data_IF_501561106103
#
_entry.id   IF_501561106103
#
_cell.length_a   1.000
_cell.length_b   1.000
_cell.length_c   1.000
_cell.angle_alpha   90.00
_cell.angle_beta   90.00
_cell.angle_gamma   90.00
#
_symmetry.space_group_name_H-M   'P 1'
#
loop_
_entity.id
_entity.type
_entity.pdbx_description
1 polymer ?
#
# COMPACT_ATOMS: atom_id res chain seq x y z
N UNK A 1 0.55 -16.14 -24.87
CA UNK A 1 0.79 -16.53 -23.34
C UNK A 1 2.14 -15.57 -23.42
N UNK A 2 1.88 -14.92 -21.86
CA UNK A 2 3.29 -13.72 -21.28
C UNK A 2 4.66 -14.58 -21.35
N UNK A 3 5.47 -13.97 -21.42
CA UNK A 3 6.61 -13.94 -21.19
C UNK A 3 6.91 -13.85 -19.57
N UNK A 4 7.66 -14.69 -19.18
CA UNK A 4 8.35 -14.72 -17.36
C UNK A 4 8.53 -13.26 -17.63
N UNK A 5 7.94 -12.73 -15.95
CA UNK A 5 8.89 -11.00 -16.27
C UNK A 5 8.91 -10.99 -14.62
N UNK A 6 9.37 -10.24 -14.48
CA UNK A 6 9.87 -10.12 -12.34
C UNK A 6 9.73 -8.40 -12.34
N UNK A 7 9.18 -7.86 -11.18
CA UNK A 7 8.91 -6.83 -10.55
C UNK A 7 9.31 -6.11 -9.18
N UNK A 8 9.41 -5.28 -8.66
CA UNK A 8 9.51 -4.82 -7.44
C UNK A 8 8.14 -3.97 -6.76
N UNK A 9 8.07 -3.92 -5.79
CA UNK A 9 7.01 -3.21 -4.83
C UNK A 9 7.46 -2.75 -4.08
N UNK A 10 7.45 -1.03 -4.01
CA UNK A 10 8.04 -0.42 -2.75
C UNK A 10 7.07 1.14 -2.43
N UNK A 11 5.93 0.34 -1.74
CA UNK A 11 5.24 1.53 -0.66
C UNK A 11 5.71 2.47 0.53
N UNK A 12 5.24 3.63 0.48
CA UNK A 12 5.33 4.38 1.38
C UNK A 12 6.76 4.80 1.81
N UNK A 13 7.37 4.84 0.78
CA UNK A 13 8.86 5.26 1.51
C UNK A 13 9.14 6.72 1.93
N UNK A 14 8.31 7.33 2.16
CA UNK A 14 8.13 8.71 2.55
C UNK A 14 9.13 9.70 2.76
N UNK A 15 9.72 10.16 1.51
CA UNK A 15 11.23 10.56 1.34
C UNK A 15 11.34 11.74 2.01
N UNK A 16 12.40 12.37 2.82
CA UNK A 16 12.05 13.40 3.51
C UNK A 16 14.41 13.16 3.96
N UNK A 17 14.34 14.45 3.16
CA UNK A 17 15.63 15.02 3.13
C UNK A 17 15.57 15.94 4.24
N UNK A 18 17.54 15.85 4.86
CA UNK A 18 17.27 16.16 6.20
C UNK A 18 16.85 17.77 6.54
N UNK A 19 16.84 18.71 5.39
CA UNK A 19 16.14 20.14 6.12
C UNK A 19 14.87 20.03 5.71
N UNK A 20 14.36 18.62 5.36
CA UNK A 20 12.51 18.79 4.98
C UNK A 20 12.16 17.87 6.32
N UNK A 21 13.29 17.26 6.95
CA UNK A 21 12.48 16.77 7.97
C UNK A 21 12.47 17.58 9.62
N UNK A 22 10.62 17.24 10.16
CA UNK A 22 10.09 18.07 10.80
C UNK A 22 9.96 16.96 11.90
N UNK A 23 10.82 17.16 13.33
CA UNK A 23 10.38 16.07 14.83
C UNK A 23 8.96 16.30 14.62
N UNK A 24 8.01 14.98 15.07
CA UNK A 24 6.60 15.03 15.85
C UNK A 24 7.27 14.05 16.67
N UNK A 25 6.74 14.41 18.00
CA UNK A 25 7.11 14.09 19.20
C UNK A 25 5.77 12.63 19.18
N UNK A 26 5.14 12.42 18.43
CA UNK A 26 4.42 11.17 18.25
C UNK A 26 4.31 10.31 17.20
N UNK A 27 5.70 10.12 16.20
CA UNK A 27 5.93 10.05 14.96
C UNK A 27 5.88 8.79 14.92
N UNK A 28 5.15 7.25 14.50
CA UNK A 28 4.82 6.14 14.33
C UNK A 28 6.08 5.61 13.50
N UNK A 29 6.84 6.14 12.55
CA UNK A 29 7.42 6.31 10.98
C UNK A 29 8.85 6.52 11.63
N UNK A 30 9.62 5.64 10.92
CA UNK A 30 11.68 6.25 11.18
C UNK A 30 11.63 6.73 10.07
N UNK A 31 11.22 7.95 9.59
CA UNK A 31 11.30 8.54 8.98
C UNK A 31 12.94 8.94 8.11
N UNK A 32 13.77 9.21 9.45
CA UNK A 32 15.08 9.40 9.22
C UNK A 32 15.61 8.23 8.63
N UNK A 33 15.20 7.13 8.47
CA UNK A 33 15.88 5.90 8.09
C UNK A 33 15.07 6.35 6.38
N UNK A 34 14.09 7.09 6.14
CA UNK A 34 14.13 7.04 4.73
C UNK A 34 14.73 6.32 3.50
N UNK A 35 15.25 8.08 3.45
CA UNK A 35 16.55 8.01 2.39
C UNK A 35 17.74 6.69 2.05
N UNK A 36 18.29 6.43 3.13
CA UNK A 36 18.92 5.65 3.71
C UNK A 36 18.44 3.92 2.98
N UNK A 37 17.60 3.79 3.73
CA UNK A 37 16.81 3.01 3.52
C UNK A 37 16.31 2.32 1.61
N UNK A 38 15.71 3.68 1.21
CA UNK A 38 15.69 3.17 -0.26
C UNK A 38 16.67 3.42 -1.18
N UNK A 39 17.76 4.32 -0.59
CA UNK A 39 18.76 3.84 -1.51
C UNK A 39 19.72 2.46 -1.59
N UNK A 40 19.37 2.06 -0.55
CA UNK A 40 20.00 0.51 -0.59
C UNK A 40 19.29 -0.58 -1.07
N UNK A 41 17.85 -0.07 -0.50
CA UNK A 41 16.69 -0.68 -2.07
C UNK A 41 16.67 -0.86 -3.03
N UNK A 42 17.11 0.22 -3.81
CA UNK A 42 16.68 0.77 -5.07
C UNK A 42 18.63 0.20 -5.60
N UNK A 43 19.67 0.41 -5.24
CA UNK A 43 20.78 -0.23 -5.48
C UNK A 43 21.00 -2.05 -5.51
N UNK A 44 20.71 -2.68 -4.48
CA UNK A 44 19.73 -3.76 -4.43
C UNK A 44 19.02 -4.51 -5.43
N UNK A 45 17.66 -3.78 -5.94
CA UNK A 45 17.06 -3.91 -7.07
C UNK A 45 17.87 -3.72 -8.49
N UNK A 46 19.00 -2.34 -8.26
CA UNK A 46 19.46 -2.68 -9.62
C UNK A 46 20.25 -3.68 -9.59
N UNK A 47 20.47 -4.00 -9.45
CA UNK A 47 21.68 -5.31 -9.46
C UNK A 47 20.80 -6.92 -10.06
N UNK A 48 19.46 -6.74 -10.06
CA UNK A 48 18.68 -7.59 -10.63
C UNK A 48 18.10 -7.74 -11.79
N UNK A 49 17.60 -8.74 -12.27
CA UNK A 49 17.32 -8.63 -13.79
C UNK A 49 15.14 -8.27 -13.48
N UNK A 50 15.34 -7.13 -13.03
CA UNK A 50 13.75 -6.73 -12.58
C UNK A 50 13.30 -6.13 -14.44
N UNK A 51 12.60 -5.69 -14.71
CA UNK A 51 11.55 -5.90 -15.74
C UNK A 51 11.00 -3.98 -15.35
N UNK A 52 10.78 -3.69 -14.06
CA UNK A 52 9.49 -2.74 -13.51
C UNK A 52 9.48 -2.81 -11.94
N UNK A 53 9.85 -1.11 -11.47
CA UNK A 53 9.53 -1.01 -10.45
C UNK A 53 7.68 -0.42 -10.16
N UNK A 54 7.07 -0.64 -9.18
CA UNK A 54 5.46 -0.54 -8.94
C UNK A 54 5.80 0.10 -7.44
N UNK A 55 5.34 1.35 -7.39
CA UNK A 55 5.32 2.55 -5.78
C UNK A 55 3.88 2.78 -5.81
N UNK A 56 2.67 2.49 -4.83
CA UNK A 56 2.00 2.36 -4.24
C UNK A 56 1.41 3.71 -3.54
N UNK A 57 2.13 4.77 -3.29
CA UNK A 57 1.42 6.19 -3.45
C UNK A 57 2.58 5.97 -1.96
N UNK A 58 2.30 7.42 -1.26
CA UNK A 58 3.42 8.22 -0.10
C UNK A 58 4.82 8.11 -0.10
N UNK A 59 5.20 8.64 -1.67
CA UNK A 59 6.29 8.94 -1.72
C UNK A 59 7.05 9.88 -0.90
N UNK A 60 6.22 10.36 -0.56
CA UNK A 60 7.23 11.74 0.16
C UNK A 60 6.93 12.04 1.71
N UNK A 61 6.73 12.28 2.70
CA UNK A 61 6.69 12.89 3.57
C UNK A 61 5.57 13.45 3.81
N UNK A 62 6.08 15.04 3.37
CA UNK A 62 4.46 15.81 3.49
C UNK A 62 4.33 16.68 2.37
N UNK A 63 4.76 15.91 0.70
CA UNK A 63 4.33 16.56 -0.45
C UNK A 63 5.82 17.47 -0.88
N UNK A 64 6.52 17.76 -0.18
CA UNK A 64 7.70 19.08 -0.42
C UNK A 64 8.69 18.49 -1.92
N UNK A 65 8.15 19.25 -2.65
CA UNK A 65 8.45 19.96 -3.55
C UNK A 65 10.49 19.31 -3.67
N UNK A 66 10.94 19.43 -3.13
CA UNK A 66 12.66 18.93 -2.75
C UNK A 66 12.80 17.53 -2.83
N UNK A 67 11.88 16.85 -2.00
CA UNK A 67 11.61 15.48 -1.80
C UNK A 67 10.94 14.92 -3.07
N UNK A 68 10.28 15.43 -3.68
CA UNK A 68 9.66 14.92 -5.08
C UNK A 68 10.58 15.31 -6.25
N UNK A 69 11.59 15.86 -6.38
CA UNK A 69 12.74 16.09 -6.87
C UNK A 69 13.62 15.29 -7.09
N UNK A 70 14.11 15.09 -5.33
CA UNK A 70 15.18 14.07 -5.18
C UNK A 70 14.81 12.74 -5.77
N UNK A 71 13.15 12.28 -5.26
CA UNK A 71 13.38 11.10 -5.76
C UNK A 71 13.40 10.73 -7.13
N UNK A 72 12.57 11.46 -8.04
CA UNK A 72 12.59 11.57 -9.37
C UNK A 72 13.91 11.63 -9.92
N UNK A 73 14.73 12.43 -9.98
CA UNK A 73 15.91 12.26 -9.98
C UNK A 73 16.55 10.83 -9.80
N UNK A 74 16.27 10.22 -8.67
CA UNK A 74 16.96 9.32 -7.95
C UNK A 74 15.93 7.97 -8.71
N UNK A 75 14.88 7.91 -9.07
CA UNK A 75 14.53 7.09 -10.41
C UNK A 75 14.52 7.22 -11.47
N UNK A 76 15.16 7.90 -12.26
CA UNK A 76 15.72 8.22 -13.34
C UNK A 76 16.72 7.40 -13.88
N UNK A 77 17.62 6.94 -12.59
CA UNK A 77 18.63 6.28 -12.92
C UNK A 77 18.83 4.89 -12.73
N UNK A 78 17.53 4.77 -12.44
CA UNK A 78 17.17 2.95 -11.98
C UNK A 78 17.68 2.47 -14.22
N UNK A 79 17.97 0.88 -13.80
CA UNK A 79 18.02 0.45 -15.26
C UNK A 79 16.63 -0.11 -15.89
N UNK A 80 15.69 0.12 -14.96
CA UNK A 80 14.59 -0.18 -15.77
C UNK A 80 13.61 0.85 -15.16
N UNK A 81 12.22 0.89 -15.42
CA UNK A 81 11.19 1.86 -15.51
C UNK A 81 10.93 1.54 -14.41
N UNK A 82 9.99 2.88 -13.61
CA UNK A 82 9.16 2.74 -11.91
C UNK A 82 8.01 2.92 -12.96
N UNK A 83 6.96 2.86 -12.06
CA UNK A 83 5.57 3.74 -12.06
C UNK A 83 5.26 4.06 -10.74
N UNK A 84 4.37 5.13 -10.49
CA UNK A 84 3.91 5.36 -9.16
C UNK A 84 2.53 5.86 -9.48
N UNK A 85 1.79 6.23 -8.33
CA UNK A 85 0.21 6.66 -7.86
C UNK A 85 0.59 7.19 -6.49
N UNK A 86 0.00 8.47 -6.70
CA UNK A 86 0.01 9.71 -5.58
C UNK A 86 -0.75 9.06 -4.37
N UNK A 87 0.13 9.36 -2.92
CA UNK A 87 -0.21 9.23 -1.96
C UNK A 87 -1.40 10.45 -1.59
N UNK A 88 -1.52 9.63 0.17
CA UNK A 88 -2.21 11.46 0.81
C UNK A 88 -0.97 12.02 1.10
N UNK A 89 -0.20 11.61 1.41
CA UNK A 89 1.23 12.51 2.17
C UNK A 89 2.06 13.25 0.69
N UNK A 90 1.66 12.76 -0.92
CA UNK A 90 2.15 13.20 -1.52
C UNK A 90 1.64 14.50 -2.12
N UNK A 91 0.61 14.91 -2.24
CA UNK A 91 -0.24 16.05 -2.51
C UNK A 91 -1.13 16.66 -0.95
N UNK A 92 -0.57 16.85 -0.39
CA UNK A 92 -1.49 17.97 0.54
C UNK A 92 -2.66 18.79 0.78
N UNK A 93 -2.33 19.91 -0.48
CA UNK A 93 -3.07 20.74 -1.04
C UNK A 93 -3.47 20.49 -2.57
N UNK A 94 -4.47 21.16 -3.23
CA UNK A 94 -5.02 21.05 -4.67
C UNK A 94 -3.81 21.89 -5.79
N UNK A 95 -3.82 23.18 -4.61
CA UNK A 95 -2.89 23.90 -5.08
C UNK A 95 -1.52 24.23 -4.66
N UNK A 96 -0.72 22.98 -4.13
CA UNK A 96 0.26 23.63 -3.65
C UNK A 96 0.17 24.55 -2.83
N UNK A 97 1.68 25.21 -2.55
CA UNK A 97 2.01 26.34 -2.15
C UNK A 97 3.85 26.48 -2.19
N UNK A 98 4.62 27.60 -1.38
CA UNK A 98 5.82 27.73 -2.00
C UNK A 98 7.07 26.35 -1.56
N UNK A 99 6.31 25.38 -0.94
CA UNK A 99 7.17 24.54 -0.55
C UNK A 99 6.55 23.04 -1.16
N UNK A 100 5.29 22.83 -0.90
CA UNK A 100 4.61 21.74 -1.68
C UNK A 100 3.95 21.45 -2.98
N UNK A 101 4.28 20.55 -3.33
CA UNK A 101 3.57 20.16 -4.75
C UNK A 101 1.61 20.23 -5.47
N UNK A 102 1.44 21.09 -6.08
CA UNK A 102 0.27 20.75 -6.39
C UNK A 102 0.12 19.34 -7.40
N UNK A 103 -1.23 18.92 -7.48
CA UNK A 103 -1.67 17.38 -8.16
C UNK A 103 -1.25 17.62 -9.44
N UNK A 104 -1.55 18.91 -9.89
CA UNK A 104 -0.61 19.04 -11.65
C UNK A 104 0.87 19.40 -11.27
N UNK A 105 1.24 20.01 -10.48
CA UNK A 105 3.21 19.49 -10.56
C UNK A 105 3.44 18.37 -10.22
N UNK A 106 2.74 17.44 -9.37
CA UNK A 106 2.71 15.67 -8.88
C UNK A 106 2.95 15.00 -10.21
N UNK A 107 2.02 15.49 -11.40
CA UNK A 107 1.50 14.29 -12.53
C UNK A 107 2.96 15.41 -13.89
N UNK A 108 3.08 16.60 -13.88
CA UNK A 108 4.37 17.43 -14.37
C UNK A 108 5.49 16.14 -14.00
N UNK A 109 6.13 16.35 -12.58
CA UNK A 109 7.62 15.85 -12.02
C UNK A 109 7.28 14.42 -12.35
N UNK A 110 6.58 13.87 -12.65
CA UNK A 110 6.41 12.38 -12.47
C UNK A 110 5.56 11.81 -14.02
N UNK A 111 5.53 12.42 -15.01
CA UNK A 111 5.16 12.38 -16.60
C UNK A 111 6.49 11.48 -16.87
N UNK A 112 7.45 10.65 -16.70
CA UNK A 112 8.48 9.81 -16.86
C UNK A 112 8.08 8.46 -16.35
N UNK A 113 7.12 8.72 -15.28
CA UNK A 113 6.87 7.28 -14.26
C UNK A 113 5.61 7.20 -14.28
N UNK A 114 5.00 7.45 -15.43
CA UNK A 114 3.76 6.66 -15.90
C UNK A 114 2.56 7.73 -16.22
N UNK A 115 2.58 9.23 -16.30
CA UNK A 115 1.73 9.87 -16.54
C UNK A 115 2.04 10.83 -18.01
N UNK A 116 1.13 10.35 -18.74
CA UNK A 116 0.79 10.98 -19.82
C UNK A 116 0.53 11.79 -20.18
N UNK A 117 -0.63 12.26 -19.64
CA UNK A 117 -1.61 13.28 -19.49
C UNK A 117 -1.44 13.91 -17.96
N UNK A 118 -1.95 15.12 -18.01
CA UNK A 118 -2.27 15.97 -16.96
C UNK A 118 -3.20 15.68 -15.92
N UNK A 119 -3.43 14.38 -16.27
CA UNK A 119 -4.89 13.19 -15.23
C UNK A 119 -3.73 12.71 -14.08
N UNK A 120 -4.34 12.48 -13.19
CA UNK A 120 -3.69 12.22 -11.93
C UNK A 120 -4.13 10.26 -12.05
N UNK A 121 -4.58 9.92 -13.07
CA UNK A 121 -4.08 8.93 -13.42
C UNK A 121 -4.30 8.18 -14.62
N UNK A 122 -3.68 7.21 -15.26
CA UNK A 122 -2.83 6.55 -16.55
C UNK A 122 -3.33 5.43 -16.44
N UNK A 123 -2.62 5.09 -17.60
CA UNK A 123 -2.68 3.19 -18.49
C UNK A 123 -1.31 3.27 -18.99
N UNK A 124 -0.33 2.25 -18.39
CA UNK A 124 0.82 1.80 -19.63
C UNK A 124 0.91 0.47 -19.14
N UNK A 125 1.33 0.18 -20.62
CA UNK A 125 2.03 -1.48 -20.93
C UNK A 125 2.94 -1.31 -20.36
N UNK A 126 3.54 -2.85 -19.31
CA UNK A 126 4.71 -2.85 -18.36
C UNK A 126 5.10 -3.78 -19.47
N UNK A 127 4.62 -4.20 -19.72
CA UNK A 127 5.53 -5.56 -21.06
C UNK A 127 4.24 -6.15 -21.82
N UNK A 128 4.61 -7.12 -23.09
CA UNK A 128 3.91 -7.24 -23.98
C UNK A 128 2.66 -8.13 -23.06
N UNK A 129 1.56 -7.71 -23.11
CA UNK A 129 0.16 -8.26 -22.57
C UNK A 129 0.10 -8.05 -21.43
N UNK A 130 0.47 -7.41 -20.67
CA UNK A 130 0.67 -6.83 -19.03
C UNK A 130 0.17 -5.27 -19.04
N UNK A 131 -0.46 -4.72 -18.57
CA UNK A 131 -1.33 -3.38 -18.59
C UNK A 131 -1.17 -3.12 -16.67
N UNK A 132 -1.15 -1.80 -16.34
CA UNK A 132 -1.04 -1.41 -15.38
C UNK A 132 -1.95 -0.23 -15.09
N UNK A 133 -2.92 -0.52 -14.62
CA UNK A 133 -3.81 1.27 -14.29
C UNK A 133 -3.73 1.51 -13.12
N UNK A 134 -2.87 2.73 -13.03
CA UNK A 134 -2.76 3.63 -11.99
C UNK A 134 -3.79 4.38 -11.28
N UNK A 135 -4.48 4.70 -10.23
CA UNK A 135 -5.62 4.89 -9.97
C UNK A 135 -5.04 6.06 -8.67
N UNK A 136 -5.98 7.52 -8.82
CA UNK A 136 -5.42 8.52 -7.60
C UNK A 136 -6.91 8.27 -6.93
N UNK A 137 -6.58 7.94 -5.44
CA UNK A 137 -7.61 7.84 -4.58
C UNK A 137 -7.03 9.41 -3.82
N UNK A 138 -6.62 10.43 -3.58
CA UNK A 138 -6.33 11.27 -3.28
C UNK A 138 -7.76 12.24 -3.72
N UNK A 139 -8.74 12.47 -2.74
CA UNK A 139 -9.78 13.28 -2.52
C UNK A 139 -9.58 14.81 -1.94
N UNK A 140 -8.71 15.59 -2.56
CA UNK A 140 -8.49 16.80 -2.57
C UNK A 140 -9.43 17.79 -2.32
N UNK A 141 -9.63 18.68 -0.67
CA UNK A 141 -11.26 19.47 -1.25
C UNK A 141 -10.61 20.74 -1.16
N UNK A 142 -11.29 21.85 -2.02
CA UNK A 142 -11.27 23.43 -1.64
C UNK A 142 -11.47 23.60 -0.11
N UNK A 143 -10.75 24.57 0.54
CA UNK A 143 -10.80 24.76 1.74
C UNK A 143 -12.13 24.89 2.61
N UNK A 144 -12.27 24.22 3.72
CA UNK A 144 -13.58 24.14 4.59
C UNK A 144 -14.34 22.96 4.84
N UNK A 145 -14.29 21.92 4.38
CA UNK A 145 -14.84 20.71 4.31
C UNK A 145 -14.26 19.34 5.29
N UNK A 146 -14.34 18.66 6.24
CA UNK A 146 -13.86 18.68 7.29
C UNK A 146 -13.68 16.50 7.45
N UNK A 147 -13.66 16.03 6.47
CA UNK A 147 -13.60 14.96 6.02
C UNK A 147 -13.23 14.90 4.66
N UNK A 148 -11.62 14.70 4.23
CA UNK A 148 -10.60 13.85 3.22
C UNK A 148 -11.00 12.62 3.76
N UNK A 149 -11.82 11.83 2.66
CA UNK A 149 -12.20 10.55 2.49
C UNK A 149 -11.96 9.91 1.03
N UNK A 150 -10.48 8.92 1.36
CA UNK A 150 -10.31 8.37 -0.30
C UNK A 150 -11.53 8.28 -1.25
N UNK A 151 -11.34 8.79 -2.35
CA UNK A 151 -12.13 8.11 -3.53
C UNK A 151 -11.84 8.53 -4.83
N UNK A 152 -12.82 7.68 -5.24
CA UNK A 152 -12.16 7.20 -7.24
C UNK A 152 -13.37 8.03 -7.83
N UNK A 153 -13.36 9.26 -8.38
CA UNK A 153 -14.81 9.89 -8.89
C UNK A 153 -15.09 9.19 -9.85
N UNK A 154 -16.37 9.76 -10.20
CA UNK A 154 -16.94 8.97 -11.78
C UNK A 154 -16.49 9.57 -13.18
N UNK A 155 -15.93 10.32 -13.19
CA UNK A 155 -14.78 10.67 -14.14
C UNK A 155 -13.66 9.57 -14.39
N UNK A 156 -12.97 9.53 -13.11
CA UNK A 156 -11.79 8.04 -13.42
C UNK A 156 -12.42 7.11 -13.39
N UNK A 157 -13.89 6.31 -12.86
CA UNK A 157 -14.81 5.08 -12.90
C UNK A 157 -14.60 4.86 -14.28
N UNK A 158 -15.27 6.07 -14.95
CA UNK A 158 -16.10 6.39 -16.14
C UNK A 158 -14.57 5.46 -17.30
N UNK A 159 -13.64 6.52 -17.14
CA UNK A 159 -12.28 6.14 -17.84
C UNK A 159 -11.66 4.87 -17.56
N UNK A 160 -11.50 4.35 -16.06
CA UNK A 160 -11.24 3.33 -16.24
C UNK A 160 -11.79 2.03 -16.80
N UNK A 161 -13.52 2.28 -16.69
CA UNK A 161 -14.29 1.12 -17.16
C UNK A 161 -14.19 1.29 -19.14
N UNK A 162 -13.94 2.60 -19.80
CA UNK A 162 -13.53 2.37 -20.81
C UNK A 162 -11.72 1.58 -21.23
N UNK A 163 -10.76 2.46 -20.60
CA UNK A 163 -9.74 1.76 -20.78
C UNK A 163 -9.27 0.05 -20.46
N UNK A 164 -10.48 -0.76 -19.66
CA UNK A 164 -10.73 -2.48 -19.22
C UNK A 164 -11.14 -2.51 -20.48
N UNK A 165 -12.07 -1.87 -20.87
CA UNK A 165 -12.70 -2.60 -22.27
C UNK A 165 -11.80 -2.48 -23.16
N UNK A 166 -10.87 -1.51 -23.53
CA UNK A 166 -9.98 -2.00 -24.98
C UNK A 166 -9.01 -2.61 -24.91
N UNK A 167 -8.94 -2.91 -22.65
CA UNK A 167 -7.89 -4.02 -22.94
C UNK A 167 -8.33 -5.64 -22.54
N UNK A 168 -9.17 -5.91 -22.88
CA UNK A 168 -10.16 -7.71 -23.30
C UNK A 168 -8.99 -8.22 -23.82
N UNK A 169 -8.99 -9.45 -22.95
CA UNK A 169 -8.19 -10.74 -22.68
C UNK A 169 -6.59 -10.29 -22.44
N UNK A 170 -6.29 -8.72 -21.94
CA UNK A 170 -4.92 -8.63 -21.92
C UNK A 170 -4.70 -8.29 -20.16
N UNK A 171 -3.63 -8.67 -19.75
CA UNK A 171 -3.53 -8.73 -18.34
C UNK A 171 -3.61 -7.27 -17.53
N UNK A 172 -4.13 -7.27 -16.45
CA UNK A 172 -4.19 -5.67 -15.94
C UNK A 172 -3.53 -5.92 -14.65
N UNK A 173 -2.93 -5.23 -13.95
CA UNK A 173 -2.90 -4.47 -12.77
C UNK A 173 -3.43 -3.30 -12.55
N UNK A 174 -4.08 -3.39 -11.15
CA UNK A 174 -4.55 -1.69 -10.84
C UNK A 174 -3.66 -2.18 -9.76
N UNK A 175 -3.37 0.06 -9.88
CA UNK A 175 -2.22 0.39 -9.01
C UNK A 175 -3.36 1.31 -7.87
N UNK A 176 -3.38 1.69 -6.68
CA UNK A 176 -3.95 2.65 -5.93
C UNK A 176 -3.87 2.76 -4.29
N UNK A 177 -3.44 3.86 -4.33
CA UNK A 177 -2.51 4.11 -2.96
C UNK A 177 -3.27 3.51 -1.42
N UNK A 178 -4.96 4.33 -1.48
CA UNK A 178 -5.31 3.32 -0.80
C UNK A 178 -6.05 2.27 -0.43
N UNK A 179 -6.48 1.20 0.45
CA UNK A 179 -7.14 -0.03 0.03
C UNK A 179 -8.54 0.10 -0.45
N UNK A 180 -8.35 -1.04 -0.95
CA UNK A 180 -9.79 -1.59 -1.77
C UNK A 180 -10.78 -2.51 -0.91
N UNK A 181 -10.06 -3.48 -0.56
CA UNK A 181 -10.02 -4.52 0.28
C UNK A 181 -10.05 -4.45 1.58
N UNK A 182 -10.88 -5.29 2.64
CA UNK A 182 -9.85 -4.57 4.09
C UNK A 182 -8.95 -5.42 4.40
N UNK A 183 -8.38 -5.21 4.89
CA UNK A 183 -6.93 -5.85 4.70
C UNK A 183 -7.38 -6.22 6.77
N UNK A 184 -8.13 -5.28 7.31
CA UNK A 184 -7.88 -6.12 8.79
C UNK A 184 -9.68 -6.30 9.16
N UNK A 185 -9.83 -6.97 10.12
CA UNK A 185 -11.47 -7.04 10.94
C UNK A 185 -12.24 -5.63 10.67
N UNK A 186 -13.50 -5.40 9.62
CA UNK A 186 -14.16 -4.27 10.19
C UNK A 186 -13.38 -2.96 9.38
N UNK A 187 -12.56 -2.83 9.01
CA UNK A 187 -11.27 -1.94 8.50
C UNK A 187 -12.33 -0.96 7.88
N UNK A 188 -13.53 -0.92 6.93
CA UNK A 188 -13.99 0.02 6.67
C UNK A 188 -15.29 0.48 7.61
N UNK A 189 -15.32 -0.17 8.78
CA UNK A 189 -16.76 0.56 9.65
C UNK A 189 -16.08 0.94 11.10
N UNK A 190 -14.51 0.27 11.15
CA UNK A 190 -13.79 0.68 12.51
C UNK A 190 -13.59 2.44 12.34
N UNK A 191 -14.03 2.99 13.56
CA UNK A 191 -13.74 4.54 13.54
C UNK A 191 -12.03 5.16 13.05
N UNK A 192 -11.05 3.91 13.43
CA UNK A 192 -9.49 3.98 13.30
C UNK A 192 -9.67 3.59 11.75
N UNK A 193 -9.88 2.88 11.15
CA UNK A 193 -10.16 2.14 10.23
C UNK A 193 -10.02 2.93 8.84
N UNK A 194 -11.47 3.61 8.83
CA UNK A 194 -12.10 4.20 7.66
C UNK A 194 -11.23 5.15 6.89
N UNK A 195 -10.16 5.46 7.69
CA UNK A 195 -9.45 6.80 6.73
C UNK A 195 -8.40 5.46 5.72
N UNK A 196 -8.33 4.62 5.86
CA UNK A 196 -7.17 3.40 4.99
C UNK A 196 -8.18 3.06 4.18
N UNK A 197 -8.92 3.35 3.43
CA UNK A 197 -9.92 2.43 2.89
C UNK A 197 -10.52 3.48 1.66
N UNK A 198 -10.77 3.15 0.55
CA UNK A 198 -11.81 3.72 -0.15
C UNK A 198 -13.22 4.07 -0.01
N UNK A 199 -13.81 5.20 -0.02
CA UNK A 199 -15.13 5.26 0.45
C UNK A 199 -16.17 4.83 -0.22
N UNK A 200 -15.70 4.78 -1.91
CA UNK A 200 -16.64 4.53 -2.70
C UNK A 200 -15.94 3.26 -3.38
N UNK A 201 -15.09 2.47 -2.74
CA UNK A 201 -14.83 1.20 -2.93
C UNK A 201 -15.80 0.07 -3.59
N UNK A 202 -16.75 -0.06 -2.88
CA UNK A 202 -17.92 -1.20 -4.13
C UNK A 202 -17.63 -0.53 -5.24
N UNK A 203 -17.89 0.79 -5.97
CA UNK A 203 -17.97 0.76 -7.35
C UNK A 203 -16.66 0.78 -8.12
N UNK A 204 -15.67 0.45 -7.56
CA UNK A 204 -14.24 0.73 -8.09
C UNK A 204 -14.03 -1.09 -7.99
N UNK A 205 -14.57 -1.80 -6.96
CA UNK A 205 -14.31 -3.40 -7.10
C UNK A 205 -15.28 -4.16 -8.00
N UNK A 206 -16.65 -3.72 -8.45
CA UNK A 206 -17.66 -4.11 -9.09
C UNK A 206 -17.21 -3.96 -10.66
N UNK A 207 -16.48 -2.54 -11.02
CA UNK A 207 -15.82 -1.80 -12.50
C UNK A 207 -14.57 -3.03 -12.73
N UNK A 208 -13.72 -3.59 -11.72
CA UNK A 208 -12.23 -4.06 -11.84
C UNK A 208 -12.82 -5.65 -11.95
N UNK A 209 -14.04 -6.06 -11.24
CA UNK A 209 -14.67 -7.55 -11.20
C UNK A 209 -15.55 -7.30 -13.00
N UNK A 210 -16.05 -6.69 -13.17
CA UNK A 210 -16.90 -6.96 -14.64
C UNK A 210 -16.05 -7.01 -15.44
N UNK A 211 -14.83 -6.50 -15.52
CA UNK A 211 -13.65 -6.36 -16.63
C UNK A 211 -12.81 -8.02 -16.42
N UNK A 212 -13.12 -8.66 -15.15
CA UNK A 212 -12.35 -9.53 -15.09
C UNK A 212 -10.83 -9.13 -14.40
N UNK A 213 -10.62 -8.00 -13.91
CA UNK A 213 -9.00 -7.62 -13.45
C UNK A 213 -8.90 -8.75 -12.17
N UNK A 214 -7.81 -9.08 -11.75
CA UNK A 214 -7.78 -10.11 -10.48
C UNK A 214 -6.45 -9.39 -9.90
N UNK A 215 -5.94 -8.58 -9.90
CA UNK A 215 -5.01 -7.68 -8.93
C UNK A 215 -5.14 -6.47 -9.38
N UNK A 216 -4.86 -5.98 -7.42
CA UNK A 216 -5.28 -4.77 -7.01
C UNK A 216 -4.01 -5.00 -5.74
N UNK A 217 -2.89 -3.84 -6.26
CA UNK A 217 -1.74 -2.97 -5.33
C UNK A 217 -1.85 -1.76 -4.53
N UNK A 218 -1.92 -2.10 -3.18
CA UNK A 218 -1.88 -1.26 -2.59
C UNK A 218 -0.93 -0.61 -1.36
N UNK A 219 -1.17 0.25 -0.85
CA UNK A 219 0.08 1.06 0.46
C UNK A 219 -0.60 1.25 1.47
N UNK A 220 -0.52 2.31 1.85
CA UNK A 220 -1.80 3.67 3.31
C UNK A 220 -1.22 2.68 4.72
N UNK A 221 -1.93 1.39 4.96
CA UNK A 221 -2.02 1.09 5.83
C UNK A 221 -1.16 0.86 6.63
N UNK A 222 0.41 0.42 6.51
CA UNK A 222 1.31 0.07 6.80
C UNK A 222 1.47 -1.30 6.83
N UNK A 223 1.22 -2.29 7.05
CA UNK A 223 1.13 -3.51 7.14
C UNK A 223 1.01 -4.33 5.46
N UNK A 224 1.86 -5.75 6.24
CA UNK A 224 2.25 -6.60 5.22
C UNK A 224 1.09 -7.86 5.32
N UNK A 225 -0.18 -7.37 4.06
CA UNK A 225 -0.80 -8.62 4.02
C UNK A 225 -1.27 -8.73 2.45
N UNK A 226 -1.53 -9.90 2.34
CA UNK A 226 -1.86 -10.64 0.82
C UNK A 226 -3.42 -11.41 1.37
N UNK A 227 -4.72 -11.03 0.71
CA UNK A 227 -5.53 -11.60 1.04
C UNK A 227 -6.62 -11.80 -0.86
N UNK A 228 -7.77 -12.45 -1.11
CA UNK A 228 -8.50 -12.78 -2.00
C UNK A 228 -9.74 -12.92 -1.76
N UNK A 229 -10.29 -11.95 -2.54
CA UNK A 229 -11.93 -12.02 -2.38
C UNK A 229 -12.61 -11.97 -3.73
N UNK A 230 -13.29 -13.30 -3.78
CA UNK A 230 -13.63 -13.81 -5.35
C UNK A 230 -12.48 -14.19 -6.40
N UNK A 231 -12.39 -13.12 -7.30
CA UNK A 231 -11.87 -13.75 -8.02
C UNK A 231 -10.37 -12.61 -8.29
N UNK A 232 -10.51 -11.69 -6.96
CA UNK A 232 -9.97 -10.23 -7.22
C UNK A 232 -8.37 -10.81 -5.75
N UNK A 233 -7.49 -10.19 -6.27
CA UNK A 233 -6.12 -10.35 -4.97
C UNK A 233 -5.72 -9.30 -4.60
N UNK A 234 -5.94 -8.72 -3.75
CA UNK A 234 -4.72 -7.59 -3.08
C UNK A 234 -4.07 -7.82 -2.01
N UNK A 235 -3.06 -6.75 -2.84
CA UNK A 235 -1.60 -6.71 -2.29
C UNK A 235 -1.25 -5.37 -1.48
N UNK A 236 -1.45 -6.00 -0.10
CA UNK A 236 -1.17 -4.29 0.39
C UNK A 236 0.37 -4.69 0.99
N UNK A 237 1.31 -3.26 0.53
CA UNK A 237 2.61 -3.71 0.71
C UNK A 237 2.73 -2.49 1.98
N UNK A 238 3.32 -2.84 3.22
CA UNK A 238 3.56 -1.96 4.20
C UNK A 238 4.85 -0.71 3.89
N UNK A 239 4.77 0.31 4.71
CA UNK A 239 5.66 1.46 4.24
C UNK A 239 7.13 1.24 4.80
N UNK A 240 8.20 1.14 3.79
CA UNK A 240 9.39 0.89 3.89
C UNK A 240 10.06 1.96 5.00
N UNK A 241 9.00 2.86 5.51
CA UNK A 241 9.88 3.31 6.48
C UNK A 241 9.61 3.08 8.47
N UNK A 242 8.32 2.30 8.03
CA UNK A 242 7.79 1.41 9.30
C UNK A 242 8.46 0.13 9.40
N UNK A 243 8.46 -0.28 11.04
CA UNK A 243 8.54 -2.05 11.23
C UNK A 243 7.99 -2.58 10.24
N UNK A 244 8.23 -3.48 9.74
CA UNK A 244 9.72 -4.04 9.66
C UNK A 244 10.82 -3.65 8.44
N UNK A 245 10.16 -2.53 7.90
CA UNK A 245 11.03 -1.64 6.70
C UNK A 245 11.13 -2.74 5.34
N UNK A 246 9.37 -3.23 4.89
CA UNK A 246 9.73 -4.24 3.68
C UNK A 246 9.67 -4.15 2.52
N UNK A 247 10.22 -4.31 1.58
CA UNK A 247 9.28 -4.01 0.22
C UNK A 247 9.34 -5.76 -0.66
N UNK A 248 8.54 -5.82 -1.79
CA UNK A 248 8.29 -7.00 -2.07
C UNK A 248 9.34 -7.43 -3.92
N UNK A 249 9.20 -8.50 -3.98
CA UNK A 249 10.11 -9.24 -5.13
C UNK A 249 9.03 -9.67 -5.85
N UNK A 250 8.54 -9.65 -6.96
CA UNK A 250 7.68 -10.48 -7.40
C UNK A 250 7.75 -11.04 -8.68
N UNK A 251 8.04 -12.38 -8.97
CA UNK A 251 8.44 -13.28 -10.69
C UNK A 251 6.88 -13.48 -10.69
N UNK A 252 6.91 -13.39 -12.13
CA UNK A 252 5.74 -13.79 -12.54
C UNK A 252 5.90 -14.91 -14.28
N UNK A 253 4.85 -16.32 -14.19
CA UNK A 253 5.01 -17.09 -15.36
C UNK A 253 3.72 -17.63 -15.74
N UNK A 254 3.26 -17.44 -16.80
CA UNK A 254 2.67 -18.32 -17.23
C UNK A 254 2.33 -19.65 -17.28
N UNK A 255 1.53 -20.25 -16.49
CA UNK A 255 0.89 -21.46 -16.55
C UNK A 255 0.91 -22.51 -18.27
N UNK A 256 0.93 -23.56 -17.57
CA UNK A 256 0.52 -24.82 -18.94
C UNK A 256 -1.09 -23.86 -19.08
N UNK A 257 -2.19 -23.99 -18.83
CA UNK A 257 -3.40 -23.59 -18.60
C UNK A 257 -3.40 -21.95 -19.01
N UNK A 258 -2.70 -21.21 -19.36
CA UNK A 258 -2.59 -20.19 -19.74
C UNK A 258 -2.82 -19.13 -18.61
N UNK A 259 -3.26 -19.08 -17.28
CA UNK A 259 -3.07 -18.45 -16.19
C UNK A 259 -1.67 -17.84 -15.88
N UNK A 260 -1.84 -16.85 -15.21
CA UNK A 260 -0.22 -16.60 -14.77
C UNK A 260 -0.28 -16.83 -12.77
N UNK A 261 0.68 -17.62 -12.97
CA UNK A 261 1.93 -17.83 -11.76
C UNK A 261 2.12 -16.43 -11.14
N UNK A 262 1.76 -15.83 -9.72
CA UNK A 262 2.59 -14.70 -9.30
C UNK A 262 3.38 -15.31 -7.86
N UNK A 263 4.61 -15.53 -7.89
CA UNK A 263 5.28 -15.73 -6.69
C UNK A 263 5.78 -14.51 -5.97
N UNK A 264 5.69 -14.48 -4.67
CA UNK A 264 5.58 -12.82 -4.58
C UNK A 264 6.54 -13.19 -2.94
N UNK A 265 7.57 -12.70 -2.95
CA UNK A 265 8.89 -12.41 -1.50
C UNK A 265 8.77 -11.37 -1.15
N UNK A 266 8.79 -11.32 0.65
CA UNK A 266 9.12 -9.85 0.92
C UNK A 266 10.34 -10.58 1.46
N UNK A 267 11.15 -8.89 1.14
CA UNK A 267 12.41 -8.39 1.81
C UNK A 267 12.04 -7.14 2.84
N UNK A 268 13.43 -6.93 3.67
CA UNK A 268 13.47 -6.25 4.47
C UNK A 268 15.09 -5.42 4.79
N UNK A 269 14.84 -4.32 4.82
CA UNK A 269 15.97 -3.45 5.24
C UNK A 269 16.91 -3.91 6.78
N UNK A 270 17.55 -4.96 6.47
CA UNK A 270 17.81 -5.65 8.39
C UNK A 270 18.61 -3.97 9.15
N UNK A 271 19.74 -3.54 8.38
CA UNK A 271 20.38 -2.55 9.04
C UNK A 271 20.68 -1.13 8.03
N UNK A 272 20.93 -0.17 8.60
CA UNK A 272 21.53 0.75 7.95
C UNK A 272 23.05 1.25 8.42
N UNK A 273 23.75 1.89 8.09
CA UNK A 273 25.31 2.44 8.54
C UNK A 273 24.67 3.12 9.90
N UNK A 274 23.84 3.89 10.21
CA UNK A 274 23.48 4.67 11.26
C UNK A 274 22.80 4.04 12.91
N UNK A 275 22.27 2.74 11.91
CA UNK A 275 21.35 1.82 12.31
C UNK A 275 21.79 0.56 12.30
N UNK A 276 22.50 -0.01 12.48
CA UNK A 276 22.84 -1.35 12.49
C UNK A 276 21.98 -2.78 12.94
N UNK A 277 21.19 -2.32 14.51
CA UNK A 277 19.93 -3.16 14.29
C UNK A 277 18.93 -2.04 14.39
N UNK A 278 18.22 -1.82 13.22
CA UNK A 278 17.31 -1.34 12.81
C UNK A 278 16.18 -1.98 12.90
N UNK A 279 15.60 -3.35 12.86
CA UNK A 279 14.38 -4.31 12.86
C UNK A 279 14.41 -4.16 14.57
N UNK A 280 15.22 -4.34 15.31
CA UNK A 280 14.87 -4.01 16.64
C UNK A 280 14.78 -2.45 17.12
N UNK A 281 15.31 -1.79 16.63
CA UNK A 281 15.25 -0.21 16.88
C UNK A 281 13.71 0.16 16.67
N UNK A 282 13.47 0.54 15.66
CA UNK A 282 12.50 0.42 14.75
C UNK A 282 11.10 -0.42 15.63
N UNK A 283 11.01 -1.56 15.84
CA UNK A 283 10.06 -1.88 16.44
C UNK A 283 9.59 -1.41 17.98
N UNK A 284 11.29 -1.61 18.75
CA UNK A 284 10.61 -0.88 20.30
C UNK A 284 10.23 0.42 19.84
N UNK A 285 10.44 1.29 19.08
CA UNK A 285 10.12 2.83 19.03
C UNK A 285 8.55 2.33 18.48
N UNK A 286 8.16 1.85 17.34
CA UNK A 286 6.77 1.87 17.44
C UNK A 286 6.09 1.19 19.04
N UNK A 287 6.40 0.27 19.54
CA UNK A 287 5.77 0.00 20.66
C UNK A 287 5.80 0.99 21.66
N UNK A 288 6.89 2.18 21.95
CA UNK A 288 7.33 2.73 23.30
C UNK A 288 6.31 4.23 22.74
N UNK A 289 6.14 4.16 21.78
CA UNK A 289 4.63 5.42 20.94
C UNK A 289 3.26 5.02 20.59
N UNK A 290 2.95 3.36 20.80
CA UNK A 290 2.06 2.73 20.69
C UNK A 290 0.87 3.38 21.81
N UNK A 291 1.29 4.21 22.95
CA UNK A 291 0.02 3.96 23.85
C UNK A 291 -1.34 4.45 23.88
N UNK A 292 -0.75 6.18 23.53
CA UNK A 292 -2.03 6.49 23.35
C UNK A 292 -3.34 5.62 22.21
N UNK A 293 -2.41 5.44 20.80
CA UNK A 293 -3.45 4.31 20.05
C UNK A 293 -4.01 3.29 20.51
N UNK A 294 -3.09 2.48 21.15
CA UNK A 294 -3.61 1.44 21.74
C UNK A 294 -5.30 1.52 22.38
N UNK A 295 -4.54 2.42 23.34
CA UNK A 295 -5.72 3.01 24.17
C UNK A 295 -6.90 3.80 23.21
N UNK A 296 -6.77 4.34 22.16
CA UNK A 296 -7.87 4.64 21.48
C UNK A 296 -9.20 3.59 21.03
N UNK A 297 -7.81 2.58 20.70
CA UNK A 297 -8.12 1.07 19.60
C UNK A 297 -9.29 0.55 20.61
N UNK A 298 -8.72 0.30 21.65
CA UNK A 298 -9.30 -0.54 22.58
C UNK A 298 -11.09 -0.01 23.58
N UNK A 299 -10.71 1.64 23.16
CA UNK A 299 -11.74 2.35 23.55
C UNK A 299 -12.91 2.42 22.51
N UNK A 300 -12.29 1.94 21.50
CA UNK A 300 -13.17 2.05 20.02
C UNK A 300 -14.34 0.49 20.14
N UNK A 301 -15.46 0.95 18.86
CA UNK A 301 -16.24 -0.27 18.63
C UNK A 301 -15.12 -1.05 18.06
N UNK A 302 -15.70 -3.01 18.49
CA UNK A 302 -16.61 -3.48 18.93
C UNK A 302 -16.60 -3.57 20.59
N UNK A 303 -15.19 -3.10 21.09
CA UNK A 303 -14.11 -3.50 22.29
C UNK A 303 -15.30 -2.61 23.31
N UNK A 304 -14.92 -1.20 22.89
CA UNK A 304 -15.54 -0.18 23.47
C UNK A 304 -15.49 -0.12 25.40
N UNK A 305 -13.82 -0.22 25.45
CA UNK A 305 -13.35 0.24 26.91
C UNK A 305 -13.72 1.18 27.29
N UNK A 306 -13.96 1.47 28.60
CA UNK A 306 -13.78 2.55 29.64
C UNK A 306 -12.39 2.95 29.48
N UNK A 307 -12.35 4.38 29.17
CA UNK A 307 -10.89 4.81 29.15
C UNK A 307 -9.87 4.31 30.36
N UNK A 308 -10.33 4.46 31.56
CA UNK A 308 -9.76 3.81 32.78
C UNK A 308 -8.72 2.26 32.14
N UNK A 309 -10.15 1.62 31.82
CA UNK A 309 -9.84 0.23 31.27
C UNK A 309 -8.32 -0.21 30.03
N UNK A 310 -8.96 0.93 29.08
CA UNK A 310 -8.27 0.82 27.67
C UNK A 310 -6.66 1.24 28.16
N UNK A 311 -6.26 2.39 28.78
CA UNK A 311 -5.16 2.67 29.19
C UNK A 311 -4.49 1.75 29.99
N UNK A 312 -5.12 0.93 31.05
CA UNK A 312 -4.31 0.11 31.72
C UNK A 312 -3.99 -1.10 30.85
N UNK A 313 -4.56 -1.48 29.93
CA UNK A 313 -4.10 -2.87 29.35
C UNK A 313 -2.91 -1.92 27.68
N UNK A 314 -3.06 -1.20 27.43
CA UNK A 314 -2.81 -0.51 26.14
C UNK A 314 -1.23 -0.67 26.43
N UNK A 315 -0.55 -1.23 27.58
CA UNK A 315 0.91 -1.17 27.37
C UNK A 315 1.00 -2.69 27.53
N UNK A 316 0.21 -3.38 27.96
CA UNK A 316 -0.09 -5.05 27.11
C UNK A 316 0.11 -5.26 26.24
N UNK A 317 -0.44 -5.02 24.98
CA UNK A 317 -0.54 -5.15 23.76
C UNK A 317 0.39 -3.66 22.71
N UNK A 318 1.36 -3.38 23.20
CA UNK A 318 2.65 -1.91 22.53
C UNK A 318 2.81 -2.40 21.73
N UNK A 319 3.14 -3.97 21.46
CA UNK A 319 3.48 -4.44 20.21
C UNK A 319 2.80 -5.17 19.10
N UNK A 320 1.72 -4.69 19.15
CA UNK A 320 0.07 -5.39 18.34
C UNK A 320 0.45 -4.87 17.26
N UNK A 321 1.01 -3.54 16.61
CA UNK A 321 0.73 -2.95 15.64
C UNK A 321 1.68 -3.51 14.78
N UNK A 322 2.97 -3.52 15.84
CA UNK A 322 4.39 -4.25 14.59
C UNK A 322 4.61 -5.51 14.72
N UNK A 323 3.33 -6.29 15.17
CA UNK A 323 3.17 -7.41 14.83
C UNK A 323 2.29 -7.80 13.51
N UNK A 324 1.35 -6.73 13.43
CA UNK A 324 0.30 -6.98 12.68
C UNK A 324 1.06 -6.29 11.08
N UNK A 325 1.68 -5.22 11.76
CA UNK A 325 2.46 -4.95 10.18
C UNK A 325 3.93 -5.82 9.98
N UNK A 326 4.39 -6.76 10.42
CA UNK A 326 5.26 -7.71 9.91
C UNK A 326 4.48 -8.24 9.04
N UNK A 327 3.26 -8.67 9.16
CA UNK A 327 2.39 -10.01 8.08
C UNK A 327 3.11 -11.38 8.94
N UNK A 328 2.06 -12.42 8.66
CA UNK A 328 2.23 -13.29 8.91
C UNK A 328 2.53 -13.74 10.34
N UNK A 329 1.72 -13.02 11.50
CA UNK A 329 1.72 -12.76 12.84
C UNK A 329 1.16 -13.97 13.59
N UNK A 330 1.31 -14.38 14.42
CA UNK A 330 0.16 -14.99 15.93
C UNK A 330 -0.06 -13.72 16.74
N UNK A 331 -0.95 -13.65 16.98
CA UNK A 331 -1.18 -12.36 17.85
C UNK A 331 -2.17 -13.50 18.97
N UNK A 332 -1.27 -13.10 20.47
CA UNK A 332 -2.42 -13.71 21.21
C UNK A 332 -1.35 -13.22 22.56
N UNK A 333 -2.46 -12.98 23.21
CA UNK A 333 -1.86 -12.21 24.82
C UNK A 333 -2.75 -12.59 26.16
N UNK A 334 -2.40 -14.11 26.64
CA UNK A 334 -3.22 -14.90 27.66
C UNK A 334 -3.32 -14.16 28.84
N UNK A 335 -2.69 -12.65 28.86
CA UNK A 335 -2.90 -12.40 29.97
C UNK A 335 -4.46 -11.43 29.76
N UNK A 336 -4.82 -11.02 28.63
CA UNK A 336 -5.98 -10.01 28.68
C UNK A 336 -7.40 -10.75 28.90
N UNK A 337 -8.16 -10.23 29.67
CA UNK A 337 -9.61 -10.47 29.50
C UNK A 337 -10.01 -11.39 27.80
N UNK A 338 -10.88 -12.51 27.97
CA UNK A 338 -11.46 -13.17 26.88
C UNK A 338 -12.04 -12.60 26.09
N UNK A 339 -12.62 -11.46 25.83
CA UNK A 339 -13.39 -10.26 25.10
C UNK A 339 -12.23 -10.01 24.26
N UNK A 340 -11.47 -9.24 24.92
CA UNK A 340 -10.58 -8.94 24.19
C UNK A 340 -9.12 -9.20 23.79
N UNK A 341 -8.75 -10.58 24.35
CA UNK A 341 -8.04 -11.54 23.88
C UNK A 341 -8.55 -12.03 22.22
N UNK A 342 -9.82 -12.59 22.53
CA UNK A 342 -10.14 -12.91 20.90
C UNK A 342 -10.33 -12.19 19.90
N UNK A 343 -10.60 -10.73 20.37
CA UNK A 343 -10.64 -9.70 19.33
C UNK A 343 -9.57 -9.15 18.83
N UNK A 344 -8.36 -9.30 19.27
CA UNK A 344 -7.00 -9.05 19.08
C UNK A 344 -6.55 -10.30 18.26
N UNK A 345 -6.81 -11.50 18.69
CA UNK A 345 -6.45 -12.72 17.84
C UNK A 345 -6.99 -12.35 15.99
N UNK A 346 -8.47 -11.80 15.89
CA UNK A 346 -8.75 -12.17 14.50
C UNK A 346 -8.29 -11.14 13.73
N UNK A 347 -6.78 -10.32 14.42
CA UNK A 347 -5.79 -9.32 13.21
C UNK A 347 -4.58 -10.47 13.50
N UNK A 348 -4.47 -11.93 13.75
CA UNK A 348 -2.91 -12.01 13.07
C UNK A 348 -3.73 -13.07 11.82
N UNK A 349 -2.22 -13.77 11.20
CA UNK A 349 -2.73 -14.54 10.04
C UNK A 349 -3.46 -15.27 10.07
N UNK A 350 -4.58 -15.84 9.67
CA UNK A 350 -5.74 -16.69 9.47
C UNK A 350 -6.60 -16.42 8.64
N UNK A 351 -6.57 -18.00 8.59
CA UNK A 351 -7.85 -18.13 7.36
C UNK A 351 -9.40 -17.59 8.10
N UNK A 352 -10.38 -18.07 6.80
CA UNK A 352 -11.75 -18.09 7.64
C UNK A 352 -12.23 -19.34 8.48
N UNK A 353 -11.54 -19.96 8.74
CA UNK A 353 -11.53 -21.27 9.69
C UNK A 353 -11.25 -21.11 10.67
N UNK A 354 -10.20 -20.06 11.09
CA UNK A 354 -9.51 -19.63 12.10
C UNK A 354 -8.03 -20.08 12.61
N UNK A 355 -7.79 -20.92 11.29
CA UNK A 355 -6.41 -21.80 10.94
C UNK A 355 -5.28 -20.96 10.50
N UNK A 356 -4.13 -20.75 11.13
CA UNK A 356 -3.07 -20.17 10.57
C UNK A 356 -2.44 -20.53 9.65
N UNK A 357 -1.91 -19.30 8.65
CA UNK A 357 -2.21 -19.01 7.27
C UNK A 357 -1.10 -18.22 6.70
N UNK A 358 0.33 -18.27 6.53
CA UNK A 358 1.21 -17.67 6.18
C UNK A 358 0.78 -17.53 4.83
N UNK A 359 1.12 -16.10 4.28
CA UNK A 359 0.72 -15.83 2.94
C UNK A 359 1.35 -14.34 3.20
N UNK A 360 0.98 -13.86 3.75
CA UNK A 360 1.38 -12.38 3.53
C UNK A 360 2.92 -11.78 2.99
N UNK A 361 3.61 -12.31 3.63
CA UNK A 361 5.75 -12.30 3.59
C UNK A 361 5.87 -13.50 2.44
N UNK A 362 5.03 -14.57 1.92
CA UNK A 362 5.45 -15.48 0.77
C UNK A 362 4.18 -16.24 0.08
N UNK A 363 3.82 -15.47 -1.09
CA UNK A 363 2.65 -15.91 -1.41
C UNK A 363 3.17 -16.55 -2.78
N UNK A 364 2.32 -17.12 -2.82
CA UNK A 364 2.16 -17.84 -4.36
C UNK A 364 0.28 -17.70 -5.41
N UNK A 365 0.49 -16.82 -6.14
CA UNK A 365 -1.23 -16.17 -6.16
C UNK A 365 -1.23 -17.08 -7.68
N UNK A 366 -2.58 -17.41 -8.24
CA UNK A 366 -2.87 -18.17 -9.50
C UNK A 366 -3.79 -17.03 -10.21
N UNK A 367 -3.34 -16.27 -10.88
CA UNK A 367 -4.58 -15.31 -11.28
C UNK A 367 -4.92 -15.97 -12.84
N UNK A 368 -6.17 -16.60 -13.03
CA UNK A 368 -6.78 -17.30 -13.78
C UNK A 368 -6.51 -16.39 -14.98
N UNK A 369 -7.09 -17.26 -16.33
CA UNK A 369 -7.23 -15.98 -17.94
C UNK A 369 -7.75 -15.42 -17.80
N UNK A 370 -7.98 -13.93 -18.37
CA UNK A 370 -9.17 -13.36 -18.83
C UNK A 370 -9.48 -14.11 -19.91
N UNK A 371 -11.15 -14.15 -19.85
CA UNK A 371 -11.63 -14.63 -21.13
C UNK A 371 -11.93 -13.34 -22.35
N UNK A 372 -12.23 -13.23 -23.11
CA UNK A 372 -12.78 -12.14 -23.88
C UNK A 372 -14.72 -11.88 -23.30
N UNK A 373 -14.29 -11.05 -23.09
CA UNK A 373 -16.08 -11.14 -22.68
C UNK A 373 -17.16 -11.11 -23.66
N UNK A 374 -17.93 -12.32 -23.62
CA UNK A 374 -18.57 -12.12 -24.57
C UNK A 374 -19.66 -10.85 -24.89
N UNK A 375 -19.64 -10.32 -26.28
CA UNK A 375 -20.44 -9.34 -26.38
C UNK A 375 -22.50 -9.56 -26.26
N UNK A 376 -22.34 -9.30 -24.82
CA UNK A 376 -23.89 -9.73 -24.56
C UNK A 376 -24.63 -8.28 -25.03
N UNK A 377 -25.07 -8.07 -25.99
CA UNK A 377 -25.95 -7.06 -26.36
C UNK A 377 -26.81 -6.75 -24.47
N UNK A 378 -26.67 -4.78 -24.76
CA UNK A 378 -26.94 -3.99 -23.54
C UNK A 378 -28.45 -3.95 -24.53
#
# INVERSE_FOLDING_TARGET
MVSPFRFAIISDPHVTLPHTQYAYPSQFHFVEASVPALEQVLATLAAEPLDFLLMPGDLTQHGERDNHHWLTQRLSQLPFPAYVVPGNHDVITANGDEKTVSMSEFTDLYGPFGYSQQQPYYHQELVPGVHLVGLNSIALMSKGSSCLRAHVDAAQLQWLAETLQDLQGEWVIAMVHHNVLEHMPGQATHPMGQRYIIQNRQALIDCLQAHQVRLVLTGHLHVQDVLESGDLWAVTTGSLVSYPHPYRRVAVASTEAGALQMQITTERVQALPDWPDLQTISRQRMGDRSGQFMSRFLSCPPLSLPSRQAVALAPIIRDFWAAIAAGDSVIDYPQLPEPVRRYLHSFGAMDAEGRYRAIDNQATLTLAARSALKKGSL
#
